data_IF_839133333529
#
_entry.id   IF_839133333529
#
_cell.length_a   1.000
_cell.length_b   1.000
_cell.length_c   1.000
_cell.angle_alpha   90.00
_cell.angle_beta   90.00
_cell.angle_gamma   90.00
#
_symmetry.space_group_name_H-M   'P 1'
#
loop_
_entity.id
_entity.type
_entity.pdbx_description
1 polymer ?
#
# COMPACT_ATOMS: atom_id res chain seq x y z
N UNK A 1 -56.40 -72.38 -32.18
CA UNK A 1 -54.71 -72.42 -31.64
C UNK A 1 -53.84 -70.93 -31.77
N UNK A 2 -55.14 -70.24 -30.56
CA UNK A 2 -54.63 -68.73 -30.54
C UNK A 2 -53.61 -68.44 -29.42
N UNK A 3 -52.70 -67.73 -30.23
CA UNK A 3 -50.70 -67.53 -28.44
C UNK A 3 -51.26 -66.03 -28.55
N UNK A 4 -51.49 -65.40 -27.45
CA UNK A 4 -51.94 -64.08 -27.00
C UNK A 4 -50.47 -63.66 -26.56
N UNK A 5 -50.61 -62.50 -27.13
CA UNK A 5 -49.23 -61.88 -26.77
C UNK A 5 -49.79 -60.92 -25.89
N UNK A 6 -49.03 -60.57 -24.32
CA UNK A 6 -48.42 -59.92 -23.16
C UNK A 6 -47.83 -58.45 -23.26
N UNK A 7 -48.30 -57.69 -23.56
CA UNK A 7 -47.38 -56.17 -23.80
C UNK A 7 -46.86 -56.07 -22.44
N UNK A 8 -46.13 -55.92 -21.91
CA UNK A 8 -45.55 -55.35 -20.86
C UNK A 8 -45.11 -53.75 -21.30
N UNK A 9 -45.92 -53.04 -20.78
CA UNK A 9 -45.59 -51.47 -20.54
C UNK A 9 -44.51 -51.33 -19.47
N UNK A 10 -43.21 -50.94 -19.88
CA UNK A 10 -42.24 -50.72 -18.50
C UNK A 10 -42.08 -48.75 -18.69
N UNK A 11 -42.91 -48.58 -17.17
CA UNK A 11 -43.20 -46.81 -17.22
C UNK A 11 -41.85 -46.33 -16.57
N UNK A 12 -41.03 -45.82 -17.36
CA UNK A 12 -39.83 -45.13 -16.61
C UNK A 12 -40.04 -43.98 -15.95
N UNK A 13 -40.02 -44.36 -14.73
CA UNK A 13 -39.89 -42.80 -13.45
C UNK A 13 -38.65 -42.13 -13.34
N UNK A 14 -38.70 -40.80 -14.25
CA UNK A 14 -37.63 -39.89 -14.11
C UNK A 14 -37.11 -39.66 -13.12
N UNK A 15 -36.77 -39.73 -11.94
CA UNK A 15 -36.53 -38.68 -10.50
C UNK A 15 -35.81 -37.43 -10.86
N UNK A 16 -36.16 -36.23 -10.97
CA UNK A 16 -35.35 -35.00 -11.27
C UNK A 16 -34.82 -34.59 -9.87
N UNK A 17 -33.69 -35.22 -9.31
CA UNK A 17 -32.43 -34.62 -8.23
C UNK A 17 -32.55 -32.87 -8.56
N UNK A 18 -32.82 -32.10 -7.60
CA UNK A 18 -33.10 -30.73 -7.69
C UNK A 18 -31.71 -30.65 -6.35
N UNK A 19 -31.02 -30.32 -7.46
CA UNK A 19 -29.39 -29.94 -6.65
C UNK A 19 -30.18 -28.76 -5.87
N UNK A 20 -30.18 -28.24 -4.68
CA UNK A 20 -30.14 -27.05 -4.10
C UNK A 20 -28.54 -26.46 -4.17
N UNK A 21 -28.32 -25.44 -4.51
CA UNK A 21 -27.11 -24.89 -4.97
C UNK A 21 -27.07 -24.31 -3.56
N UNK A 22 -25.91 -24.26 -2.50
CA UNK A 22 -26.19 -23.74 -1.21
C UNK A 22 -25.28 -22.48 -1.55
N UNK A 23 -25.84 -21.08 -1.52
CA UNK A 23 -25.10 -19.95 -1.61
C UNK A 23 -24.01 -19.95 -0.80
N UNK A 24 -23.31 -19.80 -0.20
CA UNK A 24 -22.44 -19.51 0.71
C UNK A 24 -21.87 -18.02 1.30
N UNK A 25 -22.56 -17.59 1.99
CA UNK A 25 -22.47 -16.35 2.22
C UNK A 25 -21.04 -16.20 3.25
N UNK A 26 -20.34 -15.59 2.09
CA UNK A 26 -18.83 -15.16 2.56
C UNK A 26 -19.28 -14.22 3.38
N UNK A 27 -18.32 -14.82 4.58
CA UNK A 27 -18.30 -13.84 5.65
C UNK A 27 -17.57 -12.85 5.96
N UNK A 28 -18.24 -11.55 6.17
CA UNK A 28 -17.63 -9.85 5.74
C UNK A 28 -16.20 -10.60 6.51
N UNK A 29 -15.04 -10.03 5.04
CA UNK A 29 -13.63 -10.12 5.17
C UNK A 29 -13.52 -8.94 5.80
N UNK A 30 -12.39 -9.09 7.14
CA UNK A 30 -11.72 -7.42 7.70
C UNK A 30 -11.25 -6.87 7.13
N UNK A 31 -11.72 -5.69 7.08
CA UNK A 31 -10.53 -4.19 6.46
C UNK A 31 -9.32 -4.82 6.61
N UNK A 32 -9.03 -4.14 5.26
CA UNK A 32 -7.62 -4.44 5.07
C UNK A 32 -6.57 -3.35 5.91
N UNK A 33 -5.70 -3.66 6.51
CA UNK A 33 -4.88 -3.60 7.49
C UNK A 33 -3.31 -2.75 6.54
N UNK A 34 -3.61 -1.35 6.53
CA UNK A 34 -2.84 -0.42 6.00
C UNK A 34 -1.51 -0.21 7.08
N UNK A 35 -0.27 -0.02 6.75
CA UNK A 35 0.53 0.72 7.59
C UNK A 35 1.20 1.77 6.81
N UNK A 36 1.62 3.03 6.83
CA UNK A 36 1.87 4.12 6.44
C UNK A 36 2.92 4.52 7.26
N UNK A 37 4.13 4.03 6.59
CA UNK A 37 5.60 5.01 7.14
C UNK A 37 6.05 5.83 6.45
N UNK A 38 6.56 7.15 6.93
CA UNK A 38 7.04 8.18 6.02
C UNK A 38 7.21 9.43 6.99
N UNK A 39 8.26 10.51 6.21
CA UNK A 39 8.96 11.53 6.33
C UNK A 39 7.64 12.61 6.27
N UNK A 40 8.51 13.83 6.46
CA UNK A 40 7.83 15.10 6.85
C UNK A 40 6.90 15.59 5.93
N UNK A 41 7.20 15.37 4.46
CA UNK A 41 6.11 15.72 3.43
C UNK A 41 4.54 14.55 3.57
N UNK A 42 5.04 13.36 3.44
CA UNK A 42 3.78 12.84 3.86
C UNK A 42 3.01 13.21 5.18
N UNK A 43 3.43 13.87 6.46
CA UNK A 43 3.28 13.79 8.29
C UNK A 43 2.04 14.99 7.66
N UNK A 44 2.26 16.12 6.46
CA UNK A 44 0.93 16.96 6.51
C UNK A 44 -0.32 16.04 6.03
N UNK A 45 -0.15 14.96 6.59
CA UNK A 45 -2.10 14.03 6.60
C UNK A 45 -2.49 13.83 7.96
N UNK A 46 -1.34 14.04 8.83
CA UNK A 46 -1.49 14.47 10.21
C UNK A 46 -2.58 15.64 10.73
N UNK A 47 -1.57 16.59 10.49
CA UNK A 47 -2.34 18.11 10.23
C UNK A 47 -3.50 18.29 9.36
N UNK A 48 -3.84 17.46 8.19
CA UNK A 48 -5.03 17.40 7.65
C UNK A 48 -6.08 16.63 7.78
N UNK A 49 -7.19 17.08 8.22
CA UNK A 49 -8.58 15.74 9.12
C UNK A 49 -9.29 15.12 7.67
N UNK A 50 -8.95 15.83 7.00
CA UNK A 50 -9.91 15.41 5.15
C UNK A 50 -8.93 14.69 4.77
N UNK A 51 -7.89 14.85 4.44
CA UNK A 51 -7.06 13.61 3.86
C UNK A 51 -6.61 12.64 4.91
N UNK A 52 -6.49 12.57 6.14
CA UNK A 52 -6.56 11.43 7.09
C UNK A 52 -8.04 10.75 7.04
N UNK A 53 -9.35 11.59 7.13
CA UNK A 53 -10.44 10.31 6.60
C UNK A 53 -10.60 9.64 5.16
N UNK A 54 -9.58 10.58 4.21
CA UNK A 54 -10.07 9.89 2.87
C UNK A 54 -9.32 8.34 2.87
N UNK A 55 -8.00 8.31 3.59
CA UNK A 55 -6.73 7.39 3.29
C UNK A 55 -7.66 6.05 4.08
N UNK A 56 -8.16 6.73 5.61
CA UNK A 56 -8.71 5.45 6.16
C UNK A 56 -10.45 4.68 5.72
N UNK A 57 -10.47 5.72 4.73
CA UNK A 57 -11.70 4.82 4.47
C UNK A 57 -11.72 3.18 3.26
N UNK A 58 -12.30 2.50 4.77
CA UNK A 58 -12.37 0.98 4.15
C UNK A 58 -10.83 0.65 4.22
N UNK A 59 -10.57 1.21 5.45
CA UNK A 59 -9.09 0.45 6.12
C UNK A 59 -8.72 0.35 7.16
N UNK A 60 -8.16 -0.49 7.93
CA UNK A 60 -7.80 0.03 9.60
C UNK A 60 -6.22 0.56 9.24
N UNK A 61 -6.30 1.80 9.11
CA UNK A 61 -4.87 2.60 9.10
C UNK A 61 -4.29 2.74 10.13
N UNK A 62 -3.05 2.32 10.32
CA UNK A 62 -1.88 2.95 11.12
C UNK A 62 -0.98 4.51 10.42
N UNK A 63 -0.72 5.48 10.84
CA UNK A 63 0.43 6.11 10.17
C UNK A 63 1.74 6.36 11.38
N UNK A 64 2.45 6.27 10.70
CA UNK A 64 3.86 6.36 11.02
C UNK A 64 4.67 7.04 10.68
N UNK A 65 4.31 8.34 10.50
CA UNK A 65 4.74 9.45 9.88
C UNK A 65 5.44 11.29 10.80
N UNK A 66 7.20 10.48 10.55
CA UNK A 66 7.76 11.78 11.62
C UNK A 66 8.58 12.52 10.37
N UNK A 67 8.78 13.72 10.65
CA UNK A 67 9.80 14.72 10.80
C UNK A 67 11.21 14.14 10.72
N UNK A 68 11.94 14.23 9.56
CA UNK A 68 13.31 14.02 9.59
C UNK A 68 13.63 12.58 10.05
N UNK A 69 12.36 11.68 9.55
CA UNK A 69 13.00 10.32 9.19
C UNK A 69 13.73 10.08 7.91
N UNK A 70 14.68 9.16 8.26
CA UNK A 70 15.30 8.14 7.00
C UNK A 70 15.10 7.05 6.67
N UNK A 71 15.34 6.67 5.43
CA UNK A 71 14.98 5.20 5.26
C UNK A 71 16.02 4.23 6.03
N UNK A 72 17.03 4.00 5.86
CA UNK A 72 18.25 3.56 6.64
C UNK A 72 19.19 3.90 7.86
N UNK A 73 20.01 5.34 7.33
CA UNK A 73 20.64 6.04 7.52
C UNK A 73 20.13 6.91 8.95
N UNK A 74 20.77 6.81 9.98
CA UNK A 74 20.45 7.96 11.37
C UNK A 74 19.36 8.83 10.54
N UNK A 75 18.43 9.15 11.66
CA UNK A 75 17.90 10.40 10.90
C UNK A 75 18.12 11.40 11.73
N UNK A 76 17.85 12.95 11.21
CA UNK A 76 18.04 14.12 11.64
C UNK A 76 17.28 14.19 13.10
N UNK A 77 17.43 15.12 13.85
CA UNK A 77 16.84 15.84 14.73
C UNK A 77 16.06 16.80 14.79
N UNK A 78 14.96 17.06 14.92
CA UNK A 78 13.87 18.15 14.70
C UNK A 78 13.44 18.61 16.00
N UNK A 79 13.23 19.55 16.45
CA UNK A 79 12.61 20.01 18.05
C UNK A 79 12.84 19.05 19.15
N UNK A 80 14.45 18.59 19.15
CA UNK A 80 15.11 17.57 20.40
C UNK A 80 14.50 16.64 20.10
N UNK A 81 13.90 15.56 19.14
CA UNK A 81 13.41 14.85 18.55
C UNK A 81 14.08 13.94 17.90
N UNK A 82 14.42 12.82 17.87
CA UNK A 82 15.13 12.24 16.74
C UNK A 82 13.94 10.92 16.18
N UNK A 83 13.30 10.62 14.97
CA UNK A 83 12.58 9.89 15.00
C UNK A 83 13.43 8.53 14.54
N UNK A 84 13.07 6.93 14.92
CA UNK A 84 13.60 5.74 13.68
C UNK A 84 13.80 6.18 12.89
N UNK A 85 14.16 5.46 12.01
CA UNK A 85 14.96 5.09 10.53
C UNK A 85 13.39 4.52 10.39
N UNK A 86 12.88 4.14 8.65
CA UNK A 86 11.80 3.31 8.19
C UNK A 86 12.26 2.33 8.43
N UNK A 87 13.57 1.62 8.77
CA UNK A 87 13.69 0.33 8.51
C UNK A 87 13.33 -0.55 9.78
N UNK A 88 13.77 0.79 11.14
CA UNK A 88 13.73 0.55 12.57
C UNK A 88 12.42 0.62 13.17
N UNK A 89 11.40 1.15 12.35
CA UNK A 89 9.82 1.49 12.14
C UNK A 89 9.25 0.13 11.53
N UNK A 90 9.55 -0.05 10.24
CA UNK A 90 9.40 -1.82 10.18
C UNK A 90 9.35 -2.81 10.82
N UNK A 91 10.57 -2.62 11.28
CA UNK A 91 10.69 -3.36 12.18
C UNK A 91 9.88 -3.52 13.60
N UNK A 92 10.30 -2.73 14.36
CA UNK A 92 9.59 -2.72 15.34
C UNK A 92 8.18 -2.82 15.33
N UNK A 93 7.18 -3.25 14.38
CA UNK A 93 6.22 -3.14 14.08
C UNK A 93 5.83 -4.88 14.27
N UNK A 94 6.78 -5.21 14.18
CA UNK A 94 7.26 -6.81 14.18
C UNK A 94 5.73 -7.62 13.04
N UNK A 95 4.31 -8.44 13.57
CA UNK A 95 3.38 -9.09 12.74
C UNK A 95 2.56 -7.87 13.09
N UNK A 96 2.81 -6.83 13.50
CA UNK A 96 1.59 -5.46 13.46
C UNK A 96 1.63 -4.60 12.44
N UNK A 97 2.12 -5.10 11.12
CA UNK A 97 2.49 -3.77 9.90
C UNK A 97 1.24 -4.19 9.16
N UNK A 98 0.40 -5.44 9.28
CA UNK A 98 -0.11 -5.42 8.12
C UNK A 98 -0.59 -6.20 6.93
N UNK A 99 -1.41 -5.93 6.02
CA UNK A 99 -1.23 -6.90 4.92
C UNK A 99 -0.61 -5.57 3.82
N UNK A 100 -0.58 -4.34 3.75
CA UNK A 100 -0.24 -3.31 2.88
C UNK A 100 0.59 -2.28 3.70
N UNK A 101 1.74 -1.83 3.27
CA UNK A 101 2.69 -1.18 3.73
C UNK A 101 2.67 -0.01 2.18
N UNK A 102 2.52 1.02 2.98
CA UNK A 102 2.87 2.03 2.25
C UNK A 102 4.44 3.27 2.67
N UNK A 103 5.43 3.27 1.68
CA UNK A 103 6.78 3.96 2.14
C UNK A 103 6.86 5.44 1.27
N UNK A 104 6.50 6.73 2.27
CA UNK A 104 7.01 7.67 1.76
C UNK A 104 8.08 8.23 2.23
N UNK A 105 9.19 7.80 2.06
CA UNK A 105 10.66 8.73 2.89
C UNK A 105 11.72 8.31 1.46
N UNK A 106 12.81 9.60 1.88
CA UNK A 106 13.41 10.25 1.10
C UNK A 106 14.01 11.57 1.05
N UNK A 107 12.91 12.63 1.21
CA UNK A 107 13.53 13.77 0.89
C UNK A 107 15.00 14.71 2.48
N UNK A 108 14.98 13.37 3.10
CA UNK A 108 16.54 13.46 4.03
C UNK A 108 17.31 12.69 3.92
N UNK A 109 17.58 11.97 3.05
CA UNK A 109 18.23 11.34 2.39
C UNK A 109 19.79 11.98 1.73
N UNK A 110 20.77 11.40 2.22
CA UNK A 110 21.83 11.57 1.49
C UNK A 110 21.83 10.70 0.16
N UNK A 111 23.01 10.80 -0.82
CA UNK A 111 23.12 10.67 -2.04
C UNK A 111 23.58 8.94 -2.62
N UNK A 112 23.62 8.23 -1.19
CA UNK A 112 24.42 6.73 -1.64
C UNK A 112 23.26 5.80 -0.72
N UNK A 113 22.93 4.90 -1.33
CA UNK A 113 22.69 3.81 -0.49
C UNK A 113 21.50 3.11 -0.27
N UNK A 114 20.34 4.46 -1.21
CA UNK A 114 19.25 4.25 -1.03
C UNK A 114 18.29 3.00 -1.94
N UNK A 115 19.24 2.60 -2.66
CA UNK A 115 18.92 0.72 -3.43
C UNK A 115 18.98 -0.29 -2.31
N UNK A 116 20.14 0.11 -1.70
CA UNK A 116 20.28 -1.41 -0.63
C UNK A 116 19.38 -0.90 0.35
N UNK A 117 18.99 0.46 1.14
CA UNK A 117 17.78 0.31 2.05
C UNK A 117 16.39 0.03 1.55
N UNK A 118 15.70 0.08 0.64
CA UNK A 118 15.01 -0.58 -0.53
C UNK A 118 14.97 -1.73 0.47
N UNK A 119 16.12 -2.49 -0.23
CA UNK A 119 15.92 -4.10 -0.65
C UNK A 119 16.07 -4.52 0.99
N UNK A 120 16.49 -3.70 1.89
CA UNK A 120 16.69 -3.79 3.33
C UNK A 120 14.82 -4.06 3.70
N UNK A 121 14.43 -2.61 3.49
CA UNK A 121 12.67 -2.35 3.77
C UNK A 121 12.22 -3.19 3.64
N UNK A 122 12.43 -3.53 2.58
CA UNK A 122 11.57 -5.08 1.55
C UNK A 122 11.35 -6.51 2.26
N UNK A 123 13.02 -6.86 2.48
CA UNK A 123 13.06 -7.98 3.30
C UNK A 123 12.15 -7.78 4.50
N UNK A 124 12.65 -6.98 5.36
CA UNK A 124 12.02 -6.73 6.96
C UNK A 124 10.74 -6.55 6.88
N UNK A 125 10.01 -6.09 5.35
CA UNK A 125 7.97 -6.00 5.58
C UNK A 125 7.40 -7.52 5.27
N UNK A 126 8.23 -7.84 4.22
CA UNK A 126 7.86 -9.24 3.89
C UNK A 126 7.87 -10.87 4.74
N UNK A 127 8.99 -10.73 5.41
CA UNK A 127 8.81 -11.46 6.64
C UNK A 127 8.40 -11.48 7.94
N UNK A 128 7.93 -10.31 7.54
CA UNK A 128 6.06 -9.85 8.94
C UNK A 128 5.15 -10.40 8.11
N UNK A 129 4.62 -10.80 6.57
CA UNK A 129 3.77 -11.57 6.46
C UNK A 129 2.99 -10.02 5.39
N UNK A 130 3.68 -8.73 5.17
CA UNK A 130 3.22 -7.72 4.45
C UNK A 130 2.80 -8.56 3.05
N UNK A 131 1.51 -8.27 2.29
CA UNK A 131 1.16 -9.14 1.22
C UNK A 131 2.19 -8.07 0.10
N UNK A 132 1.71 -6.86 -0.24
CA UNK A 132 2.57 -5.79 -0.86
C UNK A 132 3.46 -4.33 -0.15
N UNK A 133 3.98 -3.41 -1.26
CA UNK A 133 4.31 -2.51 -0.52
C UNK A 133 4.42 -1.58 -1.94
N UNK A 134 3.42 -0.51 -1.68
CA UNK A 134 3.36 1.04 -1.97
C UNK A 134 4.77 1.35 -2.13
N UNK A 135 5.54 1.80 -2.66
CA UNK A 135 6.45 2.91 -2.78
C UNK A 135 6.53 4.27 -3.37
N UNK A 136 5.92 5.28 -2.25
CA UNK A 136 6.16 6.54 -3.21
C UNK A 136 7.38 7.45 -3.51
N UNK A 137 7.02 7.87 -5.00
CA UNK A 137 8.32 8.34 -5.42
C UNK A 137 7.98 9.81 -5.12
N UNK A 138 9.50 10.16 -5.23
CA UNK A 138 9.74 11.81 -4.55
C UNK A 138 9.75 12.58 -5.87
N UNK A 139 8.91 14.51 -5.10
CA UNK A 139 8.88 15.43 -6.17
C UNK A 139 10.00 15.75 -6.55
N UNK A 140 10.57 15.57 -7.49
CA UNK A 140 12.34 15.86 -7.75
C UNK A 140 12.46 17.42 -8.18
N UNK A 141 12.45 18.48 -6.75
CA UNK A 141 12.66 19.88 -6.59
C UNK A 141 14.23 19.51 -6.48
N UNK A 142 15.11 18.65 -6.44
CA UNK A 142 16.74 18.61 -6.13
C UNK A 142 17.04 17.20 -7.04
N UNK A 143 18.41 17.68 -7.01
CA UNK A 143 18.86 16.25 -8.29
C UNK A 143 18.92 14.99 -7.27
N UNK A 144 18.99 14.80 -6.24
CA UNK A 144 19.15 13.77 -5.51
C UNK A 144 17.70 13.11 -4.76
N UNK A 145 16.69 13.57 -5.55
CA UNK A 145 15.32 13.50 -5.13
C UNK A 145 15.06 12.29 -6.96
N UNK A 146 15.52 12.92 -7.88
CA UNK A 146 15.80 11.86 -8.98
C UNK A 146 16.45 10.68 -9.42
N UNK A 147 17.24 10.23 -8.71
CA UNK A 147 18.62 9.42 -8.03
C UNK A 147 17.50 8.52 -7.52
N UNK A 148 17.04 8.76 -6.75
CA UNK A 148 16.15 8.39 -5.30
C UNK A 148 14.81 7.56 -6.19
N UNK A 149 14.45 8.58 -7.27
CA UNK A 149 13.52 7.91 -7.48
C UNK A 149 13.50 6.52 -8.77
N UNK A 150 15.02 6.74 -9.76
CA UNK A 150 15.57 5.62 -10.24
C UNK A 150 15.72 4.62 -9.38
N UNK A 151 15.97 4.52 -8.20
CA UNK A 151 15.89 3.35 -7.48
C UNK A 151 15.14 3.14 -7.13
N UNK A 152 13.66 3.65 -6.91
CA UNK A 152 12.46 3.35 -6.61
C UNK A 152 11.52 2.34 -7.51
N UNK A 153 11.73 3.30 -8.91
CA UNK A 153 11.19 2.32 -9.97
C UNK A 153 12.11 1.55 -10.48
N UNK A 154 13.39 1.55 -10.40
CA UNK A 154 14.31 0.04 -10.55
C UNK A 154 13.85 -0.98 -9.25
N UNK A 155 13.61 -0.70 -8.50
CA UNK A 155 13.02 -1.70 -7.30
C UNK A 155 11.78 -2.14 -7.46
N UNK A 156 10.78 -1.70 -7.54
CA UNK A 156 9.43 -2.27 -8.25
C UNK A 156 9.62 -3.28 -9.45
N UNK A 157 10.57 -3.22 -10.62
CA UNK A 157 11.10 -4.03 -11.73
C UNK A 157 11.57 -5.98 -10.92
N UNK A 158 12.44 -5.45 -9.32
CA UNK A 158 13.36 -6.65 -8.79
C UNK A 158 11.68 -7.24 -7.75
N UNK A 159 11.36 -6.72 -6.98
CA UNK A 159 10.25 -7.18 -5.87
C UNK A 159 9.34 -7.33 -6.49
N UNK A 160 8.48 -7.91 -6.89
CA UNK A 160 7.26 -8.25 -7.54
C UNK A 160 5.65 -7.92 -6.42
N UNK A 161 5.91 -7.87 -4.80
CA UNK A 161 5.45 -7.07 -4.37
C UNK A 161 5.40 -5.76 -4.00
N UNK A 162 6.17 -5.19 -4.82
CA UNK A 162 6.24 -3.42 -4.81
C UNK A 162 5.70 -2.80 -6.28
N UNK A 163 4.81 -2.19 -5.77
CA UNK A 163 3.58 -1.05 -6.32
C UNK A 163 4.64 -0.19 -6.33
N UNK A 164 5.00 1.29 -7.30
CA UNK A 164 5.34 1.93 -7.42
C UNK A 164 4.31 3.01 -7.85
N UNK A 165 4.24 4.25 -6.25
CA UNK A 165 3.17 5.05 -6.99
C UNK A 165 3.88 6.24 -7.62
N UNK A 166 4.02 6.81 -8.94
CA UNK A 166 4.49 7.95 -9.31
C UNK A 166 3.64 9.04 -8.51
N UNK A 167 4.11 9.80 -7.43
CA UNK A 167 3.68 10.80 -7.25
C UNK A 167 4.35 12.06 -8.13
N UNK A 168 5.64 11.94 -8.25
CA UNK A 168 6.47 13.06 -9.09
C UNK A 168 6.00 13.04 -10.21
N UNK A 169 5.07 12.20 -11.36
CA UNK A 169 4.54 12.35 -12.37
C UNK A 169 3.21 12.95 -12.10
N UNK A 170 2.77 12.63 -11.28
CA UNK A 170 1.35 12.61 -10.10
C UNK A 170 1.21 14.04 -9.66
N UNK A 171 1.86 14.60 -9.15
CA UNK A 171 1.83 16.29 -8.69
C UNK A 171 2.41 16.80 -9.14
N UNK A 172 2.85 16.71 -10.63
CA UNK A 172 3.44 17.80 -11.75
C UNK A 172 2.36 18.88 -12.26
N UNK A 173 2.67 20.02 -12.27
CA UNK A 173 2.03 21.13 -12.31
C UNK A 173 0.74 21.18 -11.97
N UNK A 174 1.01 20.77 -10.46
CA UNK A 174 -0.23 21.09 -9.31
C UNK A 174 0.04 22.13 -8.18
N UNK A 175 -0.69 22.90 -7.82
CA UNK A 175 -0.29 23.80 -6.48
C UNK A 175 -0.56 23.00 -5.04
N UNK A 176 0.05 22.30 -5.86
CA UNK A 176 0.01 21.26 -4.00
C UNK A 176 0.63 21.52 -2.68
N UNK A 177 2.08 22.28 -3.04
CA UNK A 177 2.99 22.72 -1.97
C UNK A 177 2.81 23.76 -1.48
N UNK A 178 3.66 23.87 -0.02
CA UNK A 178 3.92 25.60 0.28
C UNK A 178 4.80 25.82 -0.47
N UNK A 179 5.15 27.20 0.16
CA UNK A 179 6.23 28.11 -0.28
C UNK A 179 7.81 27.73 -0.77
N UNK A 180 7.92 26.32 -0.08
CA UNK A 180 9.40 25.66 -0.09
C UNK A 180 8.92 24.55 -1.47
N UNK A 181 8.22 25.05 -1.77
CA UNK A 181 7.57 23.62 -3.14
C UNK A 181 8.18 21.95 -2.71
N UNK A 182 7.64 22.11 -1.85
CA UNK A 182 8.03 20.61 -1.32
C UNK A 182 6.81 20.32 0.12
N UNK A 183 6.92 20.64 0.95
CA UNK A 183 5.75 20.13 2.23
C UNK A 183 4.05 20.71 1.28
N UNK A 184 3.35 19.41 1.27
CA UNK A 184 2.00 19.58 1.06
C UNK A 184 1.09 20.59 1.78
N UNK A 185 0.59 21.38 0.81
CA UNK A 185 -0.66 22.12 0.95
C UNK A 185 -2.12 21.15 1.90
N UNK A 186 -2.54 21.96 2.22
CA UNK A 186 -4.05 20.86 2.72
C UNK A 186 -4.62 20.44 1.36
N UNK A 187 -4.75 20.80 0.59
CA UNK A 187 -5.14 20.74 -0.96
C UNK A 187 -4.10 19.26 -1.19
N UNK A 188 -2.96 19.60 -1.18
CA UNK A 188 -1.44 18.23 -1.53
C UNK A 188 -1.66 17.24 -0.67
N UNK A 189 -2.25 17.28 0.60
CA UNK A 189 -2.15 16.38 1.54
C UNK A 189 -3.60 15.64 1.14
N UNK A 190 -4.45 16.32 1.14
CA UNK A 190 -6.04 15.34 0.32
C UNK A 190 -5.82 14.71 -0.91
N UNK A 191 -5.09 15.43 -1.66
CA UNK A 191 -4.74 14.46 -3.32
C UNK A 191 -3.83 13.31 -3.21
N UNK A 192 -2.68 14.06 -1.96
CA UNK A 192 -2.07 12.35 -2.10
C UNK A 192 -2.81 11.46 -1.34
N UNK A 193 -3.31 11.69 -0.26
CA UNK A 193 -4.43 10.59 -0.04
C UNK A 193 -5.10 9.76 -0.65
N UNK A 194 -5.95 10.43 -1.66
CA UNK A 194 -6.83 10.01 -2.37
C UNK A 194 -5.73 9.18 -3.84
N UNK A 195 -4.63 9.64 -4.36
CA UNK A 195 -3.76 9.49 -5.00
C UNK A 195 -3.14 7.77 -4.25
N UNK A 196 -2.79 7.60 -3.14
CA UNK A 196 -2.72 6.48 -2.28
C UNK A 196 -3.39 5.06 -2.68
N UNK A 197 -4.71 5.29 -2.52
CA UNK A 197 -5.60 4.53 -2.29
C UNK A 197 -6.27 3.63 -3.52
N UNK A 198 -5.00 3.72 -4.54
CA UNK A 198 -5.28 3.19 -5.95
C UNK A 198 -4.55 1.90 -6.02
N UNK A 199 -3.16 2.45 -5.04
CA UNK A 199 -1.93 1.94 -5.45
C UNK A 199 -2.20 1.08 -4.19
N UNK A 200 -2.50 0.90 -3.00
CA UNK A 200 -3.10 0.18 -1.65
C UNK A 200 -3.73 -0.98 -2.47
N UNK A 201 -5.11 -1.07 -3.00
CA UNK A 201 -5.74 -1.54 -3.79
C UNK A 201 -4.91 -2.53 -4.80
N UNK A 202 -4.16 -2.41 -5.48
CA UNK A 202 -3.13 -2.85 -6.12
C UNK A 202 -2.34 -3.52 -5.52
N UNK A 203 -1.94 -3.12 -4.26
CA UNK A 203 -0.75 -3.94 -3.47
C UNK A 203 -1.16 -4.97 -2.72
N UNK A 204 -2.67 -4.63 -2.38
CA UNK A 204 -2.98 -6.03 -1.52
C UNK A 204 -3.45 -7.38 -2.59
N UNK A 205 -3.66 -7.14 -3.90
CA UNK A 205 -4.21 -8.20 -4.71
C UNK A 205 -2.33 -9.08 -5.54
N UNK A 206 -1.10 -8.28 -5.01
CA UNK A 206 0.27 -8.90 -5.50
C UNK A 206 0.09 -10.04 -4.29
#
# INVERSE_FOLDING_TARGET
>A
MLRAHALCVAACVAALAATTASVATAAPSRPLHVTFVGDSVSASILYTPVARRQLKRGYALTLDLAVCRRLVAASCTYNGSTPTTALQAVQGYRRGLGDVLIVNVGYNESSQGYRQGIDRVMRAALAQGVKGVVWVTLRETRSIYHSTNIAIKAAGKRWPQLVVADWNAYSSGHSWFGDDGLHLSTTGASALATFLRRYVQQAAAT
#
